data_IF_734203870496
#
_entry.id   IF_734203870496
#
_cell.length_a   1.000
_cell.length_b   1.000
_cell.length_c   1.000
_cell.angle_alpha   90.00
_cell.angle_beta   90.00
_cell.angle_gamma   90.00
#
_symmetry.space_group_name_H-M   'P 1'
#
loop_
_entity.id
_entity.type
_entity.pdbx_description
1 polymer ?
#
# COMPACT_ATOMS: atom_id res chain seq x y z
N UNK A 1 -46.74 15.28 15.99
CA UNK A 1 -45.41 16.35 16.21
C UNK A 1 -44.40 15.80 15.81
N UNK A 2 -44.19 15.81 14.38
CA UNK A 2 -43.25 15.34 13.23
C UNK A 2 -43.66 15.85 12.16
N UNK A 3 -42.74 15.76 11.39
CA UNK A 3 -42.78 17.38 10.43
C UNK A 3 -43.09 18.34 10.38
N UNK A 4 -41.97 19.56 10.19
CA UNK A 4 -41.68 20.85 10.41
C UNK A 4 -40.17 21.48 10.24
N UNK A 5 -39.18 20.48 9.89
CA UNK A 5 -37.92 21.41 9.78
C UNK A 5 -37.15 20.87 8.62
N UNK A 6 -37.74 19.94 7.56
CA UNK A 6 -37.07 19.74 5.82
C UNK A 6 -37.91 20.72 4.83
N UNK A 7 -38.96 21.54 4.85
CA UNK A 7 -39.49 22.27 3.95
C UNK A 7 -38.71 23.92 3.83
N UNK A 8 -38.09 24.59 4.75
CA UNK A 8 -37.52 25.56 4.83
C UNK A 8 -36.37 25.57 4.46
N UNK A 9 -35.43 24.83 4.12
CA UNK A 9 -34.09 25.21 3.16
C UNK A 9 -34.34 24.66 1.88
N UNK A 10 -35.01 24.51 1.22
CA UNK A 10 -35.69 23.82 -0.06
C UNK A 10 -36.01 24.86 -0.94
N UNK A 11 -36.55 26.20 -0.38
CA UNK A 11 -36.83 27.34 -1.33
C UNK A 11 -35.85 28.47 -1.25
N UNK A 12 -35.09 28.61 -1.17
CA UNK A 12 -34.11 29.53 -1.51
C UNK A 12 -32.79 28.98 -2.91
N UNK A 13 -32.96 27.39 -3.15
CA UNK A 13 -31.92 27.06 -4.02
C UNK A 13 -32.85 27.29 -5.23
N UNK A 14 -33.62 27.75 -5.50
CA UNK A 14 -34.42 28.47 -7.32
C UNK A 14 -34.06 29.14 -7.45
N UNK A 15 -32.77 29.18 -8.22
CA UNK A 15 -32.23 30.68 -9.10
C UNK A 15 -31.00 30.45 -9.45
N UNK A 16 -29.90 29.19 -8.36
CA UNK A 16 -28.31 29.67 -8.65
C UNK A 16 -28.19 28.47 -9.75
N UNK A 17 -27.44 28.96 -11.14
CA UNK A 17 -26.96 27.88 -11.97
C UNK A 17 -25.53 27.45 -11.44
N UNK A 18 -25.34 26.10 -11.90
CA UNK A 18 -24.10 25.32 -11.54
C UNK A 18 -22.91 26.17 -11.60
N UNK A 19 -22.93 26.75 -12.89
CA UNK A 19 -21.45 28.02 -13.25
C UNK A 19 -21.93 29.16 -12.27
N UNK A 20 -23.09 29.79 -11.65
CA UNK A 20 -22.97 30.55 -10.52
C UNK A 20 -22.51 30.01 -8.95
N UNK A 21 -22.59 28.65 -8.83
CA UNK A 21 -22.09 28.21 -8.01
C UNK A 21 -20.60 28.19 -7.96
N UNK A 22 -19.77 27.75 -8.87
CA UNK A 22 -18.65 27.35 -9.15
C UNK A 22 -17.82 28.99 -9.55
N UNK A 23 -18.56 29.69 -9.79
CA UNK A 23 -18.19 31.62 -9.70
C UNK A 23 -17.65 31.99 -8.57
N UNK A 24 -19.05 31.69 -7.69
CA UNK A 24 -19.18 31.77 -6.27
C UNK A 24 -17.78 31.30 -5.12
N UNK A 25 -18.24 29.66 -5.53
CA UNK A 25 -16.73 29.08 -4.57
C UNK A 25 -15.17 29.69 -5.08
N UNK A 26 -15.35 30.27 -6.58
CA UNK A 26 -13.93 30.88 -7.15
C UNK A 26 -13.79 31.93 -6.34
N UNK A 27 -14.48 32.96 -6.04
CA UNK A 27 -14.73 34.04 -5.60
C UNK A 27 -14.23 33.64 -4.22
N UNK A 28 -14.66 33.42 -3.38
CA UNK A 28 -14.98 33.09 -1.79
C UNK A 28 -13.35 32.72 -1.46
N UNK A 29 -12.83 31.52 -2.47
CA UNK A 29 -11.46 31.08 -2.51
C UNK A 29 -10.42 32.07 -2.75
N UNK A 30 -10.87 32.74 -3.73
CA UNK A 30 -9.82 34.32 -4.06
C UNK A 30 -9.69 35.17 -3.04
N UNK A 31 -10.65 35.79 -2.28
CA UNK A 31 -10.74 36.15 -1.08
C UNK A 31 -10.71 35.80 0.61
N UNK A 32 -9.88 34.29 0.14
CA UNK A 32 -9.27 34.01 1.20
C UNK A 32 -10.30 33.21 2.34
N UNK A 33 -11.21 32.92 1.89
CA UNK A 33 -12.45 32.40 2.82
C UNK A 33 -13.04 31.25 2.43
N UNK A 34 -11.64 30.67 2.98
CA UNK A 34 -11.67 28.81 2.80
C UNK A 34 -12.77 28.15 2.85
N UNK A 35 -13.68 28.79 3.91
CA UNK A 35 -15.15 27.66 4.30
C UNK A 35 -15.84 27.64 3.61
N UNK A 36 -16.73 29.15 3.29
CA UNK A 36 -17.06 29.56 2.52
C UNK A 36 -17.04 28.88 0.97
N UNK A 37 -15.96 28.85 0.75
CA UNK A 37 -15.27 28.63 -0.76
C UNK A 37 -15.63 26.84 -0.70
N UNK A 38 -15.52 25.94 0.19
CA UNK A 38 -15.70 24.52 0.41
C UNK A 38 -16.97 24.27 0.14
N UNK A 39 -17.97 25.44 1.09
CA UNK A 39 -19.12 25.19 1.02
C UNK A 39 -19.68 25.33 -0.28
N UNK A 40 -19.67 26.16 -1.06
CA UNK A 40 -19.53 26.20 -2.88
C UNK A 40 -19.67 24.95 -3.34
N UNK A 41 -18.55 24.71 -3.22
CA UNK A 41 -17.89 23.73 -3.79
C UNK A 41 -18.87 22.28 -3.55
N UNK A 42 -18.88 22.08 -2.31
CA UNK A 42 -19.61 21.01 -1.66
C UNK A 42 -21.19 21.19 -2.40
N UNK A 43 -21.64 22.23 -2.60
CA UNK A 43 -23.10 22.71 -3.01
C UNK A 43 -23.07 22.40 -4.71
N UNK A 44 -22.14 22.49 -5.26
CA UNK A 44 -21.46 21.87 -6.63
C UNK A 44 -21.73 20.51 -6.92
N UNK A 45 -21.10 19.89 -6.39
CA UNK A 45 -21.03 18.66 -5.76
C UNK A 45 -22.69 17.80 -5.81
N UNK A 46 -23.99 18.21 -4.98
CA UNK A 46 -24.60 17.92 -4.54
C UNK A 46 -25.54 17.55 -5.97
N UNK A 47 -25.40 18.89 -6.66
CA UNK A 47 -26.17 19.03 -8.22
C UNK A 47 -25.26 17.89 -8.93
N UNK A 48 -24.10 18.06 -9.51
CA UNK A 48 -23.56 17.19 -10.20
C UNK A 48 -22.21 16.40 -9.09
N UNK A 49 -22.45 15.24 -8.72
CA UNK A 49 -21.37 14.61 -8.18
C UNK A 49 -20.37 14.38 -8.76
N UNK A 50 -20.05 14.06 -10.39
CA UNK A 50 -19.34 14.06 -11.13
C UNK A 50 -18.25 15.00 -11.80
N UNK A 51 -18.57 16.29 -10.87
CA UNK A 51 -17.58 17.52 -11.55
C UNK A 51 -16.50 17.37 -11.07
N UNK A 52 -15.84 16.98 -11.99
CA UNK A 52 -14.07 17.07 -11.99
C UNK A 52 -13.35 18.30 -11.40
N UNK A 53 -14.04 19.37 -11.72
CA UNK A 53 -13.44 20.57 -11.17
C UNK A 53 -13.56 21.06 -9.98
N UNK A 54 -15.17 20.76 -9.36
CA UNK A 54 -14.99 21.43 -7.87
C UNK A 54 -14.35 20.24 -7.04
N UNK A 55 -14.16 18.64 -7.61
CA UNK A 55 -13.09 18.04 -6.80
C UNK A 55 -11.99 18.66 -6.90
N UNK A 56 -11.52 19.03 -7.51
CA UNK A 56 -9.90 19.51 -8.04
C UNK A 56 -10.37 20.41 -6.94
N UNK A 57 -10.72 21.53 -7.11
CA UNK A 57 -10.48 22.75 -6.04
C UNK A 57 -10.39 22.62 -4.72
N UNK A 58 -11.56 21.68 -4.53
CA UNK A 58 -12.26 21.21 -2.80
C UNK A 58 -10.85 20.21 -2.14
N UNK A 59 -9.74 19.72 -3.13
CA UNK A 59 -8.46 19.19 -3.10
C UNK A 59 -7.56 20.24 -2.60
N UNK A 60 -7.52 21.53 -3.03
CA UNK A 60 -6.92 22.64 -3.23
C UNK A 60 -7.06 23.58 -1.91
N UNK A 61 -8.30 23.30 -1.54
CA UNK A 61 -9.33 24.16 -0.52
C UNK A 61 -8.51 23.51 0.78
N UNK A 62 -9.06 22.00 0.56
CA UNK A 62 -8.72 21.24 1.87
C UNK A 62 -6.90 20.99 2.03
N UNK A 63 -6.18 20.90 1.36
CA UNK A 63 -4.94 21.08 1.22
C UNK A 63 -4.43 22.39 2.47
N UNK A 64 -5.18 23.85 1.83
CA UNK A 64 -5.13 25.16 2.52
C UNK A 64 -5.27 25.35 3.95
N UNK A 65 -6.17 24.47 4.21
CA UNK A 65 -6.55 24.32 5.71
C UNK A 65 -6.27 23.29 6.25
N UNK A 66 -4.92 22.70 6.06
CA UNK A 66 -4.54 21.52 6.33
C UNK A 66 -5.10 20.13 6.79
N UNK A 67 -6.18 19.95 5.98
CA UNK A 67 -6.72 18.53 6.14
C UNK A 67 -6.63 18.05 5.45
N UNK A 68 -5.40 16.97 5.22
CA UNK A 68 -4.68 16.46 4.40
C UNK A 68 -5.29 15.06 4.00
N UNK A 69 -6.01 14.45 4.48
CA UNK A 69 -6.88 13.29 3.98
C UNK A 69 -8.22 13.68 2.79
N UNK A 70 -8.65 14.94 3.54
CA UNK A 70 -9.81 15.22 2.45
C UNK A 70 -9.28 15.95 0.82
N UNK A 71 -8.07 16.41 1.28
CA UNK A 71 -7.58 16.90 0.25
C UNK A 71 -7.21 15.83 -0.56
N UNK A 72 -6.67 14.55 -0.19
CA UNK A 72 -6.28 13.80 -0.89
C UNK A 72 -7.88 12.44 -1.44
N UNK A 73 -8.20 12.70 -0.67
CA UNK A 73 -10.14 12.41 -0.96
C UNK A 73 -10.25 12.95 -2.16
N UNK A 74 -10.23 13.73 -2.15
CA UNK A 74 -11.05 15.11 -3.61
C UNK A 74 -10.53 14.72 -4.46
N UNK A 75 -9.10 15.00 -4.58
CA UNK A 75 -8.21 14.79 -5.58
C UNK A 75 -7.62 13.50 -5.96
N UNK A 76 -8.31 11.97 -5.44
CA UNK A 76 -8.42 11.10 -6.08
C UNK A 76 -10.18 11.19 -6.77
N UNK A 77 -10.76 11.35 -6.05
CA UNK A 77 -11.97 11.49 -7.07
C UNK A 77 -11.85 12.70 -8.27
N UNK A 78 -10.93 13.68 -8.10
CA UNK A 78 -11.05 14.79 -9.79
C UNK A 78 -9.86 13.28 -10.44
N UNK A 79 -8.70 12.85 -9.94
CA UNK A 79 -8.13 11.68 -10.75
C UNK A 79 -8.90 11.03 -11.75
N UNK A 80 -10.01 10.62 -10.68
CA UNK A 80 -11.14 9.34 -11.20
C UNK A 80 -11.43 9.90 -12.71
N UNK A 81 -12.08 10.85 -12.48
CA UNK A 81 -13.12 11.71 -13.26
C UNK A 81 -12.12 11.97 -14.61
N UNK A 82 -11.10 12.85 -14.24
CA UNK A 82 -10.25 13.73 -14.84
C UNK A 82 -9.01 13.11 -14.94
N UNK A 83 -8.57 11.74 -15.87
CA UNK A 83 -7.07 11.14 -15.71
C UNK A 83 -6.33 12.03 -16.38
N UNK A 84 -4.94 11.65 -15.80
CA UNK A 84 -3.56 12.29 -16.32
C UNK A 84 -3.98 14.05 -16.61
N UNK A 85 -4.90 14.87 -15.80
CA UNK A 85 -4.73 16.09 -15.14
C UNK A 85 -3.35 16.20 -14.34
N UNK A 86 -2.64 17.34 -14.97
CA UNK A 86 -1.37 17.12 -14.46
C UNK A 86 -1.14 17.58 -12.74
N UNK A 87 -1.93 19.16 -13.16
CA UNK A 87 -1.73 19.44 -11.66
C UNK A 87 -2.57 18.72 -10.80
N UNK A 88 -3.59 17.93 -10.75
CA UNK A 88 -4.01 16.93 -9.64
C UNK A 88 -3.14 15.94 -9.26
N UNK A 89 -2.27 15.26 -10.64
CA UNK A 89 -1.27 14.30 -10.49
C UNK A 89 -0.16 15.02 -9.57
N UNK A 90 0.46 16.33 -9.73
CA UNK A 90 1.25 16.76 -8.85
C UNK A 90 0.83 17.11 -7.40
N UNK A 91 -0.43 17.40 -7.00
CA UNK A 91 -0.74 17.42 -6.04
C UNK A 91 -1.20 16.03 -5.45
N UNK A 92 -1.66 14.69 -6.12
CA UNK A 92 -1.36 13.81 -5.29
C UNK A 92 -0.10 12.96 -4.94
N UNK A 93 0.71 13.94 -6.00
CA UNK A 93 2.12 13.36 -5.44
C UNK A 93 3.42 14.03 -4.39
N UNK A 94 2.83 15.09 -4.20
CA UNK A 94 3.43 16.21 -2.64
C UNK A 94 2.41 15.34 -1.28
N UNK A 95 1.03 15.26 -1.49
CA UNK A 95 0.59 14.97 -0.89
C UNK A 95 0.90 13.29 -0.18
N UNK A 96 1.04 12.78 -0.83
CA UNK A 96 1.54 10.91 -0.71
C UNK A 96 3.02 10.88 -0.36
N UNK A 97 3.96 11.66 -0.73
CA UNK A 97 5.19 11.36 -1.13
C UNK A 97 5.86 10.82 -0.17
N UNK A 98 5.17 11.33 1.27
CA UNK A 98 5.47 10.85 2.66
C UNK A 98 5.00 8.97 2.99
N UNK A 99 3.78 9.23 2.75
CA UNK A 99 2.81 8.18 3.34
C UNK A 99 2.73 6.96 2.36
N UNK A 100 2.94 7.30 1.07
CA UNK A 100 2.70 6.42 0.05
C UNK A 100 3.65 6.64 -0.91
N UNK A 101 5.00 6.49 -0.91
CA UNK A 101 6.18 7.33 -1.81
C UNK A 101 6.16 6.57 -3.08
N UNK A 102 5.72 5.25 -3.46
CA UNK A 102 5.64 4.10 -4.70
C UNK A 102 4.49 4.98 -5.61
N UNK A 103 3.19 5.05 -4.61
CA UNK A 103 2.09 6.00 -5.58
C UNK A 103 2.21 7.19 -5.68
N UNK A 104 3.01 8.18 -4.79
CA UNK A 104 3.67 9.01 -5.31
C UNK A 104 4.65 9.28 -6.51
N UNK A 105 5.26 8.29 -6.90
CA UNK A 105 6.28 8.27 -7.28
C UNK A 105 5.57 8.41 -8.81
N UNK A 106 4.44 7.23 -8.90
CA UNK A 106 3.84 7.13 -10.35
C UNK A 106 3.20 8.29 -10.53
N UNK A 107 2.52 8.99 -9.85
CA UNK A 107 1.45 9.97 -9.93
C UNK A 107 2.80 11.49 -10.45
N UNK A 108 3.94 11.64 -9.74
CA UNK A 108 5.51 12.71 -10.15
C UNK A 108 5.92 12.36 -11.34
N UNK A 109 5.79 10.74 -11.91
CA UNK A 109 6.07 10.38 -13.36
C UNK A 109 5.14 10.99 -14.25
N UNK A 110 3.94 10.84 -14.00
CA UNK A 110 2.87 10.84 -14.97
C UNK A 110 3.09 12.69 -14.86
N UNK A 111 2.92 13.48 -13.43
CA UNK A 111 3.01 14.85 -13.74
C UNK A 111 4.41 15.96 -14.82
N UNK A 112 5.11 15.00 -14.08
CA UNK A 112 6.44 15.73 -14.92
C UNK A 112 6.68 15.80 -16.45
N UNK A 113 5.80 14.84 -17.01
CA UNK A 113 5.61 14.44 -18.64
C UNK A 113 5.30 16.50 -19.09
N UNK A 114 4.43 16.85 -18.11
CA UNK A 114 3.91 18.24 -18.52
C UNK A 114 4.68 19.57 -17.67
N UNK A 115 5.06 18.69 -16.11
CA UNK A 115 5.37 19.81 -15.27
C UNK A 115 6.93 19.72 -15.31
N UNK A 116 7.77 19.97 -16.19
CA UNK A 116 8.93 19.41 -16.00
C UNK A 116 10.24 20.03 -15.53
N UNK A 117 9.87 21.14 -15.22
CA UNK A 117 10.75 21.86 -14.50
C UNK A 117 10.64 22.09 -12.66
N UNK A 118 9.76 21.18 -12.40
CA UNK A 118 9.91 21.01 -11.03
C UNK A 118 10.90 19.89 -10.33
N UNK A 119 11.69 20.85 -9.71
CA UNK A 119 12.61 19.66 -8.86
C UNK A 119 12.33 18.74 -7.91
N UNK A 120 11.02 18.98 -6.96
CA UNK A 120 10.48 18.30 -5.70
C UNK A 120 9.95 17.11 -6.53
N UNK A 121 9.46 17.59 -7.39
CA UNK A 121 8.59 16.62 -8.17
C UNK A 121 9.15 15.18 -8.64
N UNK A 122 10.41 15.93 -9.57
CA UNK A 122 11.86 15.00 -9.96
C UNK A 122 12.27 14.38 -9.19
N UNK A 123 12.13 14.56 -7.95
CA UNK A 123 13.02 13.90 -6.53
C UNK A 123 11.86 12.66 -6.55
N UNK A 124 10.39 12.82 -6.26
CA UNK A 124 9.85 12.16 -6.07
C UNK A 124 9.61 10.88 -7.06
N UNK A 125 9.42 11.29 -8.34
CA UNK A 125 9.49 10.19 -9.28
C UNK A 125 10.93 9.62 -9.41
N UNK A 126 11.86 10.18 -9.11
CA UNK A 126 12.99 9.46 -8.70
C UNK A 126 12.83 7.89 -7.83
N UNK A 127 12.40 7.93 -6.73
CA UNK A 127 11.55 7.26 -5.72
C UNK A 127 11.59 5.79 -6.88
N UNK A 128 12.66 4.96 -6.19
CA UNK A 128 12.34 3.70 -6.59
C UNK A 128 12.67 2.68 -5.54
N UNK A 129 11.92 1.76 -5.16
CA UNK A 129 11.33 0.40 -3.94
C UNK A 129 13.64 0.12 -4.24
N UNK A 130 14.40 0.18 -2.71
CA UNK A 130 15.09 -0.31 -2.24
C UNK A 130 15.18 -1.66 -2.92
N UNK A 131 15.85 -1.99 -3.54
CA UNK A 131 16.22 -3.78 -3.83
C UNK A 131 16.66 -4.37 -2.39
N UNK A 132 15.50 -4.68 -2.42
CA UNK A 132 16.43 -5.78 -0.71
C UNK A 132 17.45 -6.32 -0.96
N UNK A 133 18.60 -6.02 -0.16
CA UNK A 133 19.70 -7.12 0.29
C UNK A 133 19.16 -8.27 0.55
N UNK A 134 18.95 -9.21 0.21
CA UNK A 134 18.70 -9.98 1.32
C UNK A 134 18.78 -10.10 3.17
N UNK A 135 17.60 -9.83 3.84
CA UNK A 135 18.18 -8.89 4.96
C UNK A 135 18.01 -10.08 6.31
N UNK A 136 18.67 -10.21 6.35
CA UNK A 136 18.97 -11.54 8.10
C UNK A 136 18.45 -10.88 9.10
N UNK A 137 17.21 -11.63 9.41
CA UNK A 137 16.24 -11.78 10.58
C UNK A 137 16.79 -12.82 11.36
N UNK A 138 17.25 -12.63 12.54
CA UNK A 138 17.49 -13.27 13.69
C UNK A 138 15.98 -13.76 14.20
N UNK A 139 15.88 -14.80 13.72
CA UNK A 139 14.82 -16.48 14.13
C UNK A 139 15.10 -16.60 15.80
N UNK A 140 14.40 -16.79 17.06
CA UNK A 140 15.13 -16.99 17.86
C UNK A 140 15.20 -18.30 17.54
N UNK A 141 16.28 -19.15 17.91
CA UNK A 141 16.31 -20.68 17.74
C UNK A 141 17.33 -21.17 18.72
N UNK A 142 16.94 -22.13 19.88
CA UNK A 142 17.48 -22.48 20.70
C UNK A 142 19.16 -22.76 20.47
N UNK A 143 19.89 -22.72 20.70
CA UNK A 143 21.16 -23.01 20.56
C UNK A 143 21.52 -24.49 20.96
N UNK A 144 21.48 -25.05 19.93
CA UNK A 144 22.16 -26.57 20.34
C UNK A 144 23.60 -26.89 19.31
N UNK A 145 24.64 -26.97 20.46
CA UNK A 145 25.77 -27.28 19.79
C UNK A 145 25.94 -28.50 18.43
N UNK A 146 26.47 -28.05 17.42
CA UNK A 146 27.17 -28.40 16.29
C UNK A 146 27.67 -28.05 15.13
N UNK A 147 29.29 -28.77 14.50
CA UNK A 147 29.61 -28.01 13.48
C UNK A 147 28.61 -28.17 12.09
N UNK A 148 28.56 -27.69 11.41
CA UNK A 148 29.54 -28.32 9.92
C UNK A 148 29.62 -26.75 9.27
N UNK A 149 30.90 -26.45 8.25
CA UNK A 149 31.40 -25.85 7.12
C UNK A 149 30.68 -26.03 6.18
N UNK A 150 30.53 -24.66 5.27
CA UNK A 150 30.53 -24.64 3.21
C UNK A 150 30.86 -23.53 3.00
N UNK A 151 31.56 -24.08 2.25
CA UNK A 151 32.35 -23.36 1.34
C UNK A 151 31.82 -22.40 0.04
N UNK A 152 32.09 -21.30 0.01
CA UNK A 152 31.67 -20.38 -0.97
C UNK A 152 32.32 -20.31 -2.50
N UNK A 153 31.79 -20.72 -3.38
CA UNK A 153 32.69 -20.39 -4.44
C UNK A 153 31.67 -19.44 -5.39
N UNK A 154 31.88 -18.15 -5.55
CA UNK A 154 32.18 -17.31 -6.35
C UNK A 154 32.57 -17.30 -7.98
N UNK A 155 31.23 -16.87 -8.81
CA UNK A 155 31.62 -16.36 -10.00
C UNK A 155 31.51 -15.37 -10.52
N UNK A 156 32.03 -14.77 -11.42
CA UNK A 156 32.16 -13.21 -11.32
C UNK A 156 31.80 -13.31 -12.56
N UNK A 157 30.42 -12.33 -12.93
CA UNK A 157 30.15 -12.11 -14.27
C UNK A 157 30.26 -10.51 -15.04
N UNK A 158 30.71 -10.74 -16.02
CA UNK A 158 31.81 -9.37 -16.81
C UNK A 158 30.76 -8.67 -17.79
N UNK A 159 30.56 -7.68 -17.82
CA UNK A 159 29.61 -6.77 -18.93
C UNK A 159 29.99 -6.45 -19.64
N UNK A 160 30.41 -6.59 -20.90
CA UNK A 160 31.00 -5.89 -22.00
C UNK A 160 30.62 -6.88 -23.55
N UNK A 161 29.83 -6.53 -24.33
CA UNK A 161 29.28 -7.13 -25.47
C UNK A 161 27.85 -6.87 -26.01
N UNK A 162 27.26 -6.14 -26.43
CA UNK A 162 26.26 -5.94 -26.91
C UNK A 162 26.41 -5.83 -28.51
N UNK A 163 26.33 -6.70 -29.32
CA UNK A 163 24.96 -6.51 -30.52
C UNK A 163 24.02 -7.63 -30.70
N UNK A 164 23.07 -7.04 -30.70
CA UNK A 164 21.38 -7.58 -30.90
C UNK A 164 21.02 -8.80 -29.55
N UNK A 165 20.70 -8.25 -28.21
CA UNK A 165 19.96 -8.71 -27.01
C UNK A 165 18.49 -9.48 -27.95
N UNK A 166 18.13 -8.66 -28.60
CA UNK A 166 17.12 -9.27 -29.65
C UNK A 166 17.45 -11.12 -29.93
N UNK A 167 17.95 -10.74 -31.11
CA UNK A 167 18.37 -12.19 -31.80
C UNK A 167 19.34 -13.17 -30.60
N UNK A 168 19.66 -12.76 -29.77
CA UNK A 168 20.12 -13.68 -28.52
C UNK A 168 19.27 -14.36 -27.98
N UNK A 169 18.15 -13.34 -27.58
CA UNK A 169 17.24 -14.09 -26.33
C UNK A 169 16.23 -14.94 -27.52
N UNK A 170 16.03 -15.01 -28.60
CA UNK A 170 15.35 -15.73 -29.76
C UNK A 170 16.62 -16.70 -29.66
N UNK A 171 17.82 -16.60 -29.99
CA UNK A 171 18.75 -17.88 -29.76
C UNK A 171 18.53 -19.20 -28.52
N UNK A 172 18.76 -18.60 -27.59
CA UNK A 172 18.44 -19.04 -26.23
C UNK A 172 16.98 -20.05 -26.22
N UNK A 173 16.34 -19.36 -27.04
CA UNK A 173 14.79 -20.15 -26.13
C UNK A 173 14.77 -20.75 -27.55
N UNK A 174 15.35 -20.94 -29.01
CA UNK A 174 14.92 -21.90 -29.86
C UNK A 174 16.28 -23.27 -29.46
N UNK A 175 17.24 -22.65 -28.34
CA UNK A 175 18.18 -24.06 -27.94
C UNK A 175 17.92 -24.44 -26.57
N UNK A 176 17.25 -24.51 -26.28
CA UNK A 176 16.16 -24.72 -24.95
C UNK A 176 16.71 -24.21 -23.86
N UNK A 177 17.56 -23.24 -23.64
CA UNK A 177 17.91 -22.11 -22.43
C UNK A 177 16.86 -21.16 -22.04
N UNK A 178 15.94 -21.67 -22.04
CA UNK A 178 14.20 -20.73 -21.28
C UNK A 178 14.54 -19.84 -20.49
N UNK A 179 15.63 -20.12 -19.85
CA UNK A 179 15.55 -19.44 -18.29
C UNK A 179 16.82 -18.28 -18.78
N UNK A 180 17.51 -18.18 -19.38
CA UNK A 180 18.77 -17.38 -20.15
C UNK A 180 17.49 -16.35 -20.84
N UNK A 181 16.92 -16.86 -21.88
CA UNK A 181 16.20 -16.16 -22.90
C UNK A 181 15.32 -15.49 -21.88
N UNK A 182 14.67 -15.67 -20.86
CA UNK A 182 13.27 -14.94 -19.60
C UNK A 182 14.53 -13.57 -19.19
N UNK A 183 15.67 -13.80 -18.86
CA UNK A 183 16.69 -12.54 -18.07
C UNK A 183 16.90 -11.66 -19.00
N UNK A 184 17.43 -12.34 -20.53
CA UNK A 184 17.43 -11.07 -21.29
C UNK A 184 16.09 -10.01 -21.76
N UNK A 185 15.50 -11.41 -21.68
CA UNK A 185 14.31 -10.32 -22.38
C UNK A 185 13.43 -9.65 -21.16
N UNK A 186 13.78 -9.44 -19.83
CA UNK A 186 13.72 -8.87 -18.54
C UNK A 186 14.64 -7.10 -18.84
N UNK A 187 15.32 -7.71 -19.21
CA UNK A 187 16.69 -6.63 -19.55
C UNK A 187 16.38 -6.17 -20.26
N UNK A 188 15.68 -6.31 -21.65
CA UNK A 188 15.41 -5.45 -22.59
C UNK A 188 13.72 -4.62 -22.29
N UNK A 189 13.40 -5.66 -21.58
CA UNK A 189 11.45 -4.71 -21.10
C UNK A 189 11.98 -3.52 -20.18
N UNK A 190 12.98 -3.62 -18.96
CA UNK A 190 13.43 -1.99 -18.67
C UNK A 190 13.71 -1.18 -19.27
N UNK A 191 14.17 -1.40 -20.51
CA UNK A 191 14.78 -0.35 -21.42
C UNK A 191 13.90 0.15 -22.62
N UNK A 192 12.25 -0.31 -22.87
CA UNK A 192 11.44 -0.37 -23.70
C UNK A 192 9.98 -1.02 -22.96
N UNK A 193 9.92 -0.64 -21.74
CA UNK A 193 8.69 -1.08 -21.21
C UNK A 193 7.29 -0.96 -22.38
N UNK A 194 7.10 -0.08 -23.01
CA UNK A 194 6.24 0.53 -24.54
C UNK A 194 6.26 -0.65 -25.78
N UNK A 195 7.39 -1.58 -25.61
CA UNK A 195 7.41 -2.65 -27.03
C UNK A 195 6.73 -3.64 -26.94
N UNK A 196 5.90 -3.46 -27.76
CA UNK A 196 5.21 -5.19 -28.07
C UNK A 196 5.91 -6.21 -28.47
N UNK A 197 7.03 -5.64 -28.75
CA UNK A 197 8.03 -7.03 -29.69
C UNK A 197 8.70 -7.39 -28.43
N UNK A 198 9.22 -6.67 -27.52
CA UNK A 198 9.58 -7.18 -25.80
C UNK A 198 9.20 -8.25 -25.47
N UNK A 199 7.13 -7.79 -25.42
CA UNK A 199 6.13 -8.15 -24.39
C UNK A 199 6.30 -9.76 -25.18
N UNK A 200 5.91 -9.68 -26.10
CA UNK A 200 5.92 -11.32 -26.97
C UNK A 200 7.45 -12.03 -26.88
N UNK A 201 8.10 -11.65 -27.07
CA UNK A 201 9.53 -12.50 -26.76
C UNK A 201 9.80 -13.01 -25.43
N UNK A 202 9.18 -12.16 -24.16
CA UNK A 202 9.30 -12.55 -23.08
C UNK A 202 8.24 -13.41 -22.83
N UNK A 203 7.03 -13.25 -23.46
CA UNK A 203 5.88 -14.40 -23.55
C UNK A 203 5.90 -15.25 -23.89
N UNK A 204 7.09 -15.64 -25.51
CA UNK A 204 7.37 -16.96 -25.57
C UNK A 204 8.74 -17.62 -24.72
N UNK A 205 9.29 -17.12 -24.20
CA UNK A 205 10.20 -17.84 -23.41
C UNK A 205 9.44 -18.08 -22.50
N UNK A 206 8.63 -17.45 -21.68
CA UNK A 206 8.04 -18.34 -20.63
C UNK A 206 7.42 -19.34 -20.95
N UNK A 207 6.68 -19.47 -22.08
CA UNK A 207 5.53 -20.28 -22.09
C UNK A 207 6.42 -21.71 -22.77
N UNK A 208 7.59 -21.54 -23.50
CA UNK A 208 8.86 -22.76 -23.46
C UNK A 208 9.39 -23.28 -22.22
N UNK A 209 9.50 -22.17 -20.99
CA UNK A 209 10.25 -22.66 -19.88
C UNK A 209 8.54 -23.54 -18.97
N UNK A 210 7.77 -23.35 -19.72
CA UNK A 210 6.40 -24.04 -18.95
C UNK A 210 5.55 -23.49 -18.04
N UNK A 211 5.78 -21.38 -17.96
CA UNK A 211 4.90 -20.76 -17.40
C UNK A 211 3.67 -20.52 -18.07
N UNK A 212 2.85 -20.93 -18.48
CA UNK A 212 1.79 -20.60 -19.35
C UNK A 212 0.98 -19.43 -19.38
N UNK A 213 0.66 -19.18 -17.46
CA UNK A 213 -0.60 -18.49 -17.13
C UNK A 213 0.78 -17.05 -17.74
N UNK A 214 1.78 -16.82 -17.00
CA UNK A 214 2.79 -15.37 -17.25
C UNK A 214 2.92 -15.18 -18.84
N UNK A 215 2.72 -16.37 -19.48
CA UNK A 215 3.08 -16.13 -21.14
C UNK A 215 1.83 -15.15 -21.61
N UNK A 216 0.85 -16.07 -21.28
CA UNK A 216 -0.90 -15.42 -21.61
C UNK A 216 -0.73 -13.61 -21.19
N UNK A 217 -0.18 -13.76 -20.13
CA UNK A 217 -0.14 -12.13 -19.47
C UNK A 217 0.58 -11.10 -20.52
N UNK A 218 1.70 -11.43 -20.83
CA UNK A 218 2.54 -10.95 -21.41
C UNK A 218 2.21 -10.56 -23.21
N UNK A 219 1.48 -11.32 -23.67
CA UNK A 219 0.54 -11.53 -24.62
C UNK A 219 -0.60 -10.23 -25.05
N UNK A 220 -1.16 -10.73 -23.66
CA UNK A 220 -2.19 -9.53 -23.88
C UNK A 220 -1.72 -8.08 -23.64
N UNK A 221 -0.37 -7.89 -22.71
CA UNK A 221 -0.32 -6.47 -23.17
C UNK A 221 0.50 -5.92 -24.25
N UNK A 222 0.79 -6.62 -24.86
CA UNK A 222 1.90 -6.76 -26.21
C UNK A 222 0.29 -6.46 -27.19
N UNK A 223 -0.66 -6.53 -27.17
CA UNK A 223 -1.70 -6.78 -27.89
C UNK A 223 -2.65 -5.21 -27.28
N UNK A 224 -2.67 -4.94 -25.88
CA UNK A 224 -2.87 -3.69 -25.59
C UNK A 224 -2.29 -2.49 -26.43
N UNK A 225 -0.97 -2.96 -25.85
CA UNK A 225 0.07 -2.04 -26.76
C UNK A 225 -0.48 -1.59 -27.78
N UNK A 226 -0.82 -2.48 -28.85
CA UNK A 226 -0.80 -2.30 -30.74
C UNK A 226 -2.58 -2.32 -31.27
N UNK A 227 -3.56 -2.07 -30.18
CA UNK A 227 -4.69 -1.58 -29.52
C UNK A 227 -5.06 -0.12 -29.73
N UNK A 228 -4.25 0.52 -29.11
CA UNK A 228 -4.08 2.05 -28.92
C UNK A 228 -4.30 2.36 -30.54
N UNK A 229 -5.19 2.74 -30.85
CA UNK A 229 -5.61 4.15 -32.07
C UNK A 229 -4.78 5.31 -31.53
N UNK A 230 -4.07 6.09 -32.33
CA UNK A 230 -3.44 7.71 -32.34
C UNK A 230 -4.73 8.33 -31.83
N UNK A 231 -4.78 9.03 -30.85
CA UNK A 231 -5.78 10.19 -30.03
C UNK A 231 -6.08 11.10 -31.20
N UNK A 232 -7.34 11.07 -31.05
CA UNK A 232 -8.58 11.97 -31.77
C UNK A 232 -8.68 13.17 -30.79
N UNK A 233 -8.39 14.30 -31.04
CA UNK A 233 -7.99 15.50 -30.49
C UNK A 233 -10.14 15.66 -30.57
N UNK A 234 -10.70 15.16 -29.59
CA UNK A 234 -12.16 16.18 -29.26
C UNK A 234 -12.39 17.16 -28.50
N UNK A 235 -12.00 18.55 -29.60
CA UNK A 235 -12.24 19.52 -29.50
C UNK A 235 -13.85 20.14 -28.66
N UNK A 236 -14.15 20.26 -27.79
CA UNK A 236 -15.61 20.57 -27.00
C UNK A 236 -14.93 22.10 -26.70
N UNK A 237 -15.28 23.08 -27.65
CA UNK A 237 -15.37 24.60 -27.92
C UNK A 237 -16.06 25.11 -26.47
N UNK A 238 -16.78 24.37 -25.76
CA UNK A 238 -17.77 25.38 -24.95
C UNK A 238 -17.36 24.87 -23.51
N UNK A 239 -16.36 24.41 -22.81
CA UNK A 239 -15.67 24.13 -21.63
C UNK A 239 -14.96 25.19 -21.16
N UNK A 240 -14.37 25.90 -22.14
CA UNK A 240 -13.25 26.55 -21.94
C UNK A 240 -13.12 27.85 -21.50
N UNK A 241 -14.04 28.47 -21.04
CA UNK A 241 -14.04 29.59 -20.37
C UNK A 241 -14.33 29.23 -18.88
N UNK A 242 -15.15 28.39 -18.50
CA UNK A 242 -15.68 28.30 -17.40
C UNK A 242 -14.40 27.31 -16.40
N UNK A 243 -13.96 26.60 -17.59
CA UNK A 243 -12.53 26.09 -17.04
C UNK A 243 -11.44 27.05 -16.36
N UNK A 244 -11.83 28.16 -17.57
CA UNK A 244 -10.29 28.89 -17.06
C UNK A 244 -10.26 29.93 -16.12
N UNK A 245 -11.45 30.19 -15.08
CA UNK A 245 -11.40 30.96 -14.21
C UNK A 245 -11.59 30.59 -12.92
N UNK A 246 -12.25 28.77 -12.79
CA UNK A 246 -11.82 27.92 -11.48
C UNK A 246 -10.52 27.65 -11.99
N UNK A 247 -9.91 27.31 -12.62
CA UNK A 247 -8.35 27.34 -12.99
C UNK A 247 -7.55 27.59 -12.63
N UNK A 248 -7.69 29.42 -12.42
CA UNK A 248 -6.62 30.07 -12.08
C UNK A 248 -6.50 30.23 -10.85
N UNK A 249 -7.52 29.91 -9.84
CA UNK A 249 -7.02 29.52 -7.95
C UNK A 249 -6.43 28.32 -8.24
N UNK A 250 -6.38 27.19 -9.15
CA UNK A 250 -5.70 26.01 -9.28
C UNK A 250 -4.30 26.13 -9.02
N UNK A 251 -3.89 27.13 -9.36
CA UNK A 251 -2.22 27.47 -10.01
C UNK A 251 -1.58 27.66 -9.05
N UNK A 252 -2.29 27.92 -7.66
CA UNK A 252 -1.60 27.60 -6.16
C UNK A 252 -1.29 26.42 -6.23
N UNK A 253 -0.11 26.01 -6.95
CA UNK A 253 1.00 24.59 -6.63
C UNK A 253 0.41 24.29 -5.03
N UNK A 254 0.23 23.20 -4.84
CA UNK A 254 0.94 22.64 -2.81
C UNK A 254 2.28 22.48 -2.46
N UNK A 255 2.78 23.57 -3.48
CA UNK A 255 4.41 23.66 -2.96
C UNK A 255 4.48 24.33 -1.64
N UNK A 256 3.81 24.80 -0.92
CA UNK A 256 3.93 26.06 -0.18
C UNK A 256 3.15 25.43 1.48
N UNK A 257 2.71 23.89 1.32
CA UNK A 257 2.40 23.32 2.58
C UNK A 257 3.59 22.85 3.02
N UNK A 258 4.41 23.50 4.34
CA UNK A 258 5.23 23.09 4.92
C UNK A 258 4.71 21.70 5.67
N UNK A 259 4.38 20.45 5.43
CA UNK A 259 4.23 19.39 6.04
C UNK A 259 5.19 19.28 6.86
N UNK A 260 4.61 19.71 8.04
CA UNK A 260 6.14 19.10 9.94
C UNK A 260 6.36 17.75 9.38
N UNK A 261 7.79 17.32 9.29
CA UNK A 261 8.37 16.31 9.03
C UNK A 261 7.37 15.39 9.93
N UNK A 262 6.32 14.24 9.41
CA UNK A 262 5.53 13.52 9.86
C UNK A 262 7.02 12.27 10.51
N UNK A 263 7.37 12.29 11.46
CA UNK A 263 8.65 11.42 12.12
C UNK A 263 9.06 10.60 11.07
N UNK A 264 9.95 10.82 10.07
CA UNK A 264 10.68 9.69 9.41
C UNK A 264 11.07 8.77 10.57
N UNK A 265 10.19 8.21 10.67
CA UNK A 265 10.50 6.42 11.52
C UNK A 265 11.59 6.31 10.96
N UNK A 266 12.52 6.01 11.90
CA UNK A 266 14.02 5.58 11.31
C UNK A 266 13.87 4.86 11.32
N UNK A 267 13.92 4.01 10.47
CA UNK A 267 13.63 2.31 10.05
C UNK A 267 15.35 1.71 10.71
N UNK A 268 16.23 2.20 10.74
CA UNK A 268 17.42 1.12 11.84
C UNK A 268 16.62 1.79 13.48
N UNK A 269 16.31 2.83 13.74
CA UNK A 269 16.01 2.86 15.01
C UNK A 269 14.60 2.25 15.15
N UNK A 270 13.68 1.61 14.76
CA UNK A 270 12.39 1.01 14.57
C UNK A 270 12.89 -0.44 14.84
N UNK A 271 13.82 -0.97 13.53
CA UNK A 271 14.61 -2.37 13.91
C UNK A 271 15.42 -2.32 14.88
N UNK A 272 16.10 -1.44 15.34
CA UNK A 272 16.53 -1.65 16.61
C UNK A 272 15.89 -1.90 18.07
N UNK A 273 14.33 -1.05 17.81
CA UNK A 273 13.72 -1.15 19.39
C UNK A 273 13.02 -2.39 19.16
N UNK A 274 12.64 -3.13 17.79
CA UNK A 274 12.27 -4.59 17.03
C UNK A 274 12.88 -5.59 18.03
N UNK A 275 14.38 -5.24 17.48
CA UNK A 275 14.94 -6.22 18.10
C UNK A 275 15.82 -6.43 19.23
N UNK A 276 15.67 -5.15 19.94
CA UNK A 276 15.49 -4.61 21.65
C UNK A 276 14.50 -6.03 22.25
N UNK A 277 13.15 -5.35 21.42
CA UNK A 277 12.05 -6.26 22.15
C UNK A 277 12.40 -7.90 21.92
N UNK A 278 12.62 -8.27 20.97
CA UNK A 278 12.81 -9.76 20.80
C UNK A 278 13.88 -10.38 21.88
N UNK A 279 15.10 -9.56 22.05
CA UNK A 279 15.95 -9.86 23.23
C UNK A 279 15.40 -10.06 24.94
N UNK A 280 14.70 -8.76 24.70
CA UNK A 280 13.80 -8.48 26.56
C UNK A 280 13.06 -9.44 26.71
N UNK A 281 12.12 -9.95 25.10
CA UNK A 281 11.23 -10.87 25.58
C UNK A 281 11.56 -12.50 25.80
N UNK A 282 12.86 -12.63 25.15
CA UNK A 282 13.62 -14.12 25.84
C UNK A 282 14.47 -13.87 27.07
N UNK A 283 14.81 -12.72 27.60
CA UNK A 283 15.16 -12.47 29.01
C UNK A 283 13.77 -12.64 29.99
N UNK A 284 12.83 -13.09 29.42
CA UNK A 284 11.25 -12.65 29.70
C UNK A 284 10.39 -11.22 30.75
N UNK A 285 11.52 -10.30 30.12
CA UNK A 285 11.09 -8.86 30.82
C UNK A 285 9.63 -8.60 29.51
N UNK A 286 8.91 -9.22 30.02
CA UNK A 286 7.89 -8.97 28.84
C UNK A 286 7.05 -7.50 28.87
N UNK A 287 7.43 -6.46 29.91
CA UNK A 287 6.87 -5.29 29.65
C UNK A 287 7.95 -4.60 28.96
N UNK A 288 9.00 -4.75 29.55
CA UNK A 288 10.29 -3.56 28.38
C UNK A 288 10.19 -3.89 27.22
N UNK A 289 9.85 -5.62 27.27
CA UNK A 289 9.89 -6.11 25.66
C UNK A 289 8.65 -5.19 24.97
N UNK A 290 7.36 -4.82 25.47
CA UNK A 290 6.03 -4.22 25.13
C UNK A 290 6.41 -2.98 24.95
N UNK A 291 7.13 -2.48 25.80
CA UNK A 291 7.64 -0.72 25.88
C UNK A 291 8.88 -0.86 24.46
N UNK A 292 9.42 -1.71 24.08
CA UNK A 292 10.02 -1.75 22.48
C UNK A 292 9.52 -1.87 21.73
N UNK A 293 8.77 -2.96 21.82
CA UNK A 293 7.71 -3.25 20.43
C UNK A 293 6.72 -2.07 19.93
N UNK A 294 6.50 -0.98 21.37
CA UNK A 294 5.53 0.08 20.69
C UNK A 294 6.10 0.68 20.27
N UNK A 295 7.49 1.26 20.69
CA UNK A 295 8.28 2.46 19.62
C UNK A 295 8.66 1.95 18.50
N UNK A 296 9.06 0.59 18.39
CA UNK A 296 9.49 0.01 16.69
C UNK A 296 7.78 -0.11 15.88
N UNK A 297 6.92 -0.22 16.77
CA UNK A 297 5.49 0.16 15.96
C UNK A 297 5.09 1.54 15.68
N UNK A 298 5.42 3.05 16.52
CA UNK A 298 5.45 3.91 16.44
C UNK A 298 6.47 4.67 15.37
N UNK A 299 8.05 3.86 15.53
CA UNK A 299 8.74 4.24 14.97
C UNK A 299 8.73 3.74 13.42
N UNK A 300 7.91 2.95 12.85
CA UNK A 300 8.37 2.31 11.59
C UNK A 300 7.52 3.14 10.97
N UNK A 301 8.12 3.29 9.68
CA UNK A 301 7.48 4.33 8.56
C UNK A 301 5.86 3.39 8.29
N UNK A 302 5.75 4.56 7.18
CA UNK A 302 3.69 4.01 7.18
C UNK A 302 4.13 2.42 6.35
N UNK A 303 4.99 2.67 4.59
CA UNK A 303 4.67 1.85 4.28
C UNK A 303 5.78 0.54 4.86
N UNK A 304 6.10 0.69 6.08
CA UNK A 304 7.08 -0.40 6.49
C UNK A 304 5.98 -1.63 6.97
N UNK A 305 5.07 -2.16 6.51
CA UNK A 305 4.25 -3.15 6.81
C UNK A 305 4.59 -4.09 7.42
N UNK A 306 5.44 -4.74 6.65
CA UNK A 306 6.27 -6.29 7.32
C UNK A 306 6.83 -5.71 9.20
N UNK A 307 7.55 -5.42 9.04
CA UNK A 307 7.85 -4.92 10.42
C UNK A 307 7.23 -4.34 11.50
N UNK A 308 6.10 -3.58 11.03
CA UNK A 308 4.88 -3.53 12.09
C UNK A 308 4.23 -5.25 12.16
N UNK A 309 3.60 -5.73 10.95
CA UNK A 309 3.60 -6.97 11.57
C UNK A 309 4.52 -7.84 12.59
N UNK A 310 5.55 -7.64 12.12
CA UNK A 310 6.38 -8.26 13.07
C UNK A 310 6.53 -7.70 14.34
N UNK A 311 6.37 -6.42 14.84
CA UNK A 311 6.18 -5.64 16.08
C UNK A 311 5.07 -5.80 16.99
N UNK A 312 3.41 -5.89 15.84
CA UNK A 312 2.85 -6.39 16.58
C UNK A 312 2.67 -8.24 17.36
N UNK A 313 3.38 -8.95 16.27
CA UNK A 313 3.61 -10.12 16.69
C UNK A 313 4.07 -10.23 17.63
N UNK A 314 4.92 -9.69 18.02
CA UNK A 314 6.36 -9.37 19.19
C UNK A 314 5.24 -9.07 20.59
N UNK A 315 4.65 -7.62 20.45
CA UNK A 315 3.67 -7.17 21.22
C UNK A 315 2.75 -8.49 21.76
N UNK A 316 1.99 -9.05 21.21
CA UNK A 316 1.46 -10.45 21.41
C UNK A 316 2.15 -10.98 21.90
N UNK A 317 3.44 -11.55 21.69
CA UNK A 317 4.15 -12.25 22.59
C UNK A 317 4.05 -11.61 23.89
N UNK A 318 4.53 -11.00 24.09
CA UNK A 318 5.01 -9.46 25.13
C UNK A 318 3.68 -9.80 25.83
N UNK A 319 2.49 -9.44 25.59
CA UNK A 319 1.22 -9.36 26.22
C UNK A 319 0.57 -10.69 26.83
N UNK A 320 1.14 -11.74 26.22
CA UNK A 320 0.56 -13.21 26.57
C UNK A 320 1.30 -13.61 27.38
N UNK A 321 2.63 -13.18 27.13
CA UNK A 321 3.77 -13.68 28.59
C UNK A 321 3.04 -12.92 30.09
N UNK A 322 2.71 -12.21 29.76
CA UNK A 322 2.50 -11.11 30.80
C UNK A 322 1.25 -11.47 31.57
N UNK A 323 0.94 -12.47 30.61
CA UNK A 323 -0.78 -13.03 31.20
C UNK A 323 -2.05 -11.88 30.90
N UNK A 324 -1.74 -11.10 30.04
CA UNK A 324 -3.32 -10.00 29.19
C UNK A 324 -3.55 -10.57 28.08
N UNK A 325 -3.75 -11.40 28.27
CA UNK A 325 -4.50 -12.42 27.22
C UNK A 325 -5.77 -11.69 26.39
N UNK A 326 -6.52 -10.74 26.79
CA UNK A 326 -7.23 -10.09 25.81
C UNK A 326 -6.62 -8.88 24.98
N UNK A 327 -5.51 -8.10 25.63
CA UNK A 327 -4.52 -7.43 24.96
C UNK A 327 -3.72 -7.88 23.66
N UNK A 328 -2.97 -9.62 23.91
CA UNK A 328 -2.72 -10.05 23.28
C UNK A 328 -3.52 -10.69 22.16
N UNK A 329 -4.71 -10.77 22.09
CA UNK A 329 -5.53 -10.95 20.82
C UNK A 329 -5.66 -9.96 19.77
N UNK A 330 -5.81 -8.72 20.75
CA UNK A 330 -6.10 -7.48 19.97
C UNK A 330 -4.80 -7.43 18.89
N UNK A 331 -3.38 -7.46 19.40
CA UNK A 331 -2.14 -7.32 19.03
C UNK A 331 -1.92 -8.35 17.69
N UNK A 332 -2.57 -9.71 17.55
CA UNK A 332 -2.23 -10.55 16.45
C UNK A 332 -3.39 -10.41 15.72
N UNK A 333 -4.84 -9.71 16.35
CA UNK A 333 -6.06 -9.76 15.09
C UNK A 333 -5.29 -8.17 14.39
N UNK A 334 -4.42 -7.34 15.10
CA UNK A 334 -3.71 -6.08 14.23
C UNK A 334 -2.80 -6.30 13.14
N UNK A 335 -1.90 -7.54 13.77
CA UNK A 335 -0.80 -8.14 12.81
C UNK A 335 -1.84 -9.16 11.72
N UNK A 336 -2.77 -9.90 11.69
CA UNK A 336 -3.24 -10.62 10.70
C UNK A 336 -3.94 -9.68 9.67
N UNK A 337 -4.82 -8.25 10.11
CA UNK A 337 -5.03 -7.61 10.00
C UNK A 337 -3.94 -6.53 8.86
N UNK A 338 -3.11 -6.73 8.86
CA UNK A 338 -2.34 -5.56 7.96
C UNK A 338 -1.76 -6.45 7.19
N UNK A 339 -0.92 -7.57 7.37
CA UNK A 339 -0.86 -8.52 6.38
C UNK A 339 -1.32 -10.47 6.72
N UNK A 340 -2.47 -11.23 5.86
CA UNK A 340 -2.36 -12.54 6.40
C UNK A 340 -1.46 -13.23 6.17
N UNK A 341 -0.39 -12.79 4.97
CA UNK A 341 0.59 -13.84 4.41
C UNK A 341 1.60 -13.86 5.56
N UNK A 342 2.26 -12.35 5.67
CA UNK A 342 3.34 -12.17 6.44
C UNK A 342 2.90 -12.87 8.20
N UNK A 343 2.02 -13.50 8.60
CA UNK A 343 1.58 -14.27 9.82
C UNK A 343 2.07 -15.51 9.77
N UNK A 344 2.74 -16.05 10.62
CA UNK A 344 3.41 -17.27 10.80
C UNK A 344 2.30 -17.79 11.39
N UNK A 345 2.12 -19.65 11.06
CA UNK A 345 1.73 -20.58 11.80
C UNK A 345 2.13 -20.32 12.88
N UNK A 346 3.02 -20.26 14.07
CA UNK A 346 3.44 -19.76 15.06
C UNK A 346 2.61 -18.71 15.94
N UNK A 347 2.55 -17.57 14.72
CA UNK A 347 1.54 -16.48 15.45
C UNK A 347 0.20 -16.87 15.86
N UNK A 348 -0.37 -17.51 14.67
CA UNK A 348 -1.70 -18.53 15.21
C UNK A 348 -1.91 -19.67 16.16
N UNK A 349 -0.70 -19.90 16.53
CA UNK A 349 -0.62 -20.80 17.33
C UNK A 349 -0.78 -19.94 19.02
N UNK A 350 -0.33 -18.92 19.19
CA UNK A 350 -0.07 -18.48 20.25
C UNK A 350 -1.22 -17.25 20.27
N UNK A 351 -1.84 -16.70 18.92
CA UNK A 351 -3.06 -16.22 19.43
C UNK A 351 -4.67 -17.40 19.67
N UNK A 352 -4.45 -18.57 19.56
CA UNK A 352 -5.06 -19.25 19.45
C UNK A 352 -5.26 -19.85 21.45
N UNK A 353 -3.74 -19.84 21.72
CA UNK A 353 -3.51 -20.03 23.01
C UNK A 353 -3.95 -18.72 23.92
N UNK A 354 -3.80 -17.83 23.73
CA UNK A 354 -4.64 -16.30 24.13
C UNK A 354 -6.32 -16.37 24.20
N UNK A 355 -6.89 -17.20 23.25
CA UNK A 355 -7.73 -17.22 23.17
C UNK A 355 -8.58 -18.22 24.00
N UNK A 356 -7.64 -19.62 24.16
CA UNK A 356 -8.18 -20.47 25.21
C UNK A 356 -7.80 -20.10 26.56
N UNK A 357 -7.47 -18.93 26.54
CA UNK A 357 -6.80 -18.39 28.31
C UNK A 357 -8.00 -17.56 28.76
N UNK A 358 -8.66 -16.83 27.83
CA UNK A 358 -9.86 -16.21 27.76
C UNK A 358 -11.34 -16.98 27.67
N UNK A 359 -11.43 -18.14 27.48
CA UNK A 359 -12.17 -19.17 27.58
C UNK A 359 -13.30 -19.24 26.35
N UNK A 360 -12.63 -18.51 25.10
CA UNK A 360 -13.17 -18.07 23.66
C UNK A 360 -12.35 -19.70 23.18
N UNK A 361 -12.88 -20.78 23.19
CA UNK A 361 -12.36 -22.25 22.70
C UNK A 361 -12.73 -22.04 21.19
N UNK A 362 -13.96 -21.91 21.22
CA UNK A 362 -14.35 -22.13 19.72
C UNK A 362 -13.10 -21.15 18.71
N UNK A 363 -12.82 -20.17 18.53
CA UNK A 363 -12.23 -18.78 18.36
C UNK A 363 -10.37 -19.25 18.40
N UNK A 364 -10.50 -20.33 19.70
CA UNK A 364 -8.77 -20.90 19.62
C UNK A 364 -8.90 -22.16 18.75
N UNK A 365 -9.45 -22.74 18.56
CA UNK A 365 -9.83 -23.96 17.79
C UNK A 365 -9.41 -23.27 16.34
N UNK A 366 -10.20 -22.25 16.07
CA UNK A 366 -10.24 -21.77 14.16
C UNK A 366 -8.47 -21.41 14.45
N UNK A 367 -8.23 -20.83 14.64
CA UNK A 367 -6.52 -20.44 15.33
C UNK A 367 -5.62 -21.69 15.21
N UNK A 368 -5.71 -22.61 15.82
CA UNK A 368 -4.64 -23.63 15.77
C UNK A 368 -5.18 -24.38 14.59
N UNK A 369 -6.38 -24.89 13.66
CA UNK A 369 -6.51 -24.70 13.05
C UNK A 369 -6.06 -23.99 11.77
N UNK A 370 -5.95 -23.10 11.64
CA UNK A 370 -5.54 -22.08 10.56
C UNK A 370 -3.65 -22.38 10.82
N UNK A 371 -3.21 -22.57 11.77
CA UNK A 371 -1.97 -22.74 12.27
C UNK A 371 -1.05 -23.96 11.87
N UNK A 372 -2.05 -25.10 11.75
CA UNK A 372 -1.90 -26.28 10.46
C UNK A 372 -1.31 -26.14 9.00
N UNK A 373 -2.58 -25.45 8.51
CA UNK A 373 -2.42 -24.79 7.39
C UNK A 373 -0.91 -24.07 7.00
N UNK A 374 -0.24 -23.32 7.96
CA UNK A 374 1.27 -22.39 7.41
C UNK A 374 2.07 -23.45 7.95
N UNK A 375 2.53 -24.23 7.67
CA UNK A 375 3.71 -25.18 7.77
C UNK A 375 4.76 -25.28 8.84
N UNK A 376 3.95 -25.80 9.75
CA UNK A 376 4.77 -25.94 10.98
C UNK A 376 5.54 -27.09 11.27
N UNK A 377 6.63 -26.89 12.21
CA UNK A 377 6.96 -28.23 12.39
C UNK A 377 6.58 -29.44 12.80
N UNK A 378 7.02 -30.73 12.78
CA UNK A 378 6.29 -31.77 12.98
C UNK A 378 5.55 -31.90 14.71
N UNK A 379 6.60 -31.68 15.73
CA UNK A 379 6.63 -31.28 17.04
C UNK A 379 5.59 -30.42 17.28
N UNK A 380 5.32 -29.31 16.61
CA UNK A 380 4.56 -28.00 16.55
C UNK A 380 3.57 -28.49 16.00
N UNK A 381 3.37 -29.23 14.95
CA UNK A 381 1.96 -29.83 14.47
C UNK A 381 1.42 -30.91 16.02
N UNK A 382 1.86 -31.52 15.85
CA UNK A 382 1.40 -32.67 16.81
C UNK A 382 0.80 -31.61 18.21
N UNK A 383 1.46 -30.44 18.66
CA UNK A 383 0.99 -29.58 19.88
C UNK A 383 -0.03 -29.30 19.82
N UNK A 384 -0.28 -28.53 18.33
CA UNK A 384 -1.71 -27.63 18.19
C UNK A 384 -2.49 -28.74 18.33
N UNK A 385 -2.62 -29.98 16.84
CA UNK A 385 -3.58 -31.18 17.72
C UNK A 385 -3.97 -31.52 18.69
N UNK A 386 -3.13 -31.27 19.79
CA UNK A 386 -3.16 -32.06 21.01
C UNK A 386 -4.19 -30.58 22.03
N UNK A 387 -3.91 -29.39 21.41
CA UNK A 387 -4.81 -28.19 22.12
C UNK A 387 -6.10 -27.91 21.28
N UNK A 388 -5.99 -28.46 20.12
CA UNK A 388 -7.67 -28.83 19.56
C UNK A 388 -8.48 -28.86 20.26
N UNK A 389 -8.02 -30.36 20.10
CA UNK A 389 -8.52 -32.06 21.33
C UNK A 389 -8.57 -31.52 23.05
N UNK A 390 -8.16 -30.60 23.04
CA UNK A 390 -8.50 -30.01 24.58
C UNK A 390 -9.35 -29.04 24.67
N UNK A 391 -9.30 -28.25 23.13
CA UNK A 391 -10.33 -26.71 23.71
C UNK A 391 -11.82 -27.51 22.96
N UNK A 392 -11.91 -28.42 21.86
CA UNK A 392 -12.93 -29.23 22.08
C UNK A 392 -14.07 -29.58 23.15
N UNK A 393 -13.05 -30.43 23.71
CA UNK A 393 -13.62 -30.82 25.20
C UNK A 393 -14.30 -29.41 26.22
N UNK A 394 -13.70 -28.53 26.27
CA UNK A 394 -13.51 -26.95 27.60
C UNK A 394 -14.82 -26.76 26.52
N UNK A 395 -14.59 -26.24 25.33
CA UNK A 395 -16.26 -25.84 24.54
C UNK A 395 -17.69 -26.65 25.30
N UNK A 396 -17.08 -28.29 24.99
CA UNK A 396 -18.83 -28.66 25.11
C UNK A 396 -18.91 -28.63 26.88
N UNK A 397 -18.06 -28.55 27.72
CA UNK A 397 -18.02 -28.38 29.45
C UNK A 397 -18.69 -27.15 29.49
N UNK A 398 -18.40 -26.50 28.71
CA UNK A 398 -18.44 -24.70 29.40
C UNK A 398 -20.23 -24.91 28.39
N UNK A 399 -20.77 -25.45 27.39
CA UNK A 399 -21.68 -25.23 27.27
C UNK A 399 -22.55 -26.12 28.03
N UNK A 400 -22.14 -27.43 28.44
CA UNK A 400 -23.45 -27.67 29.22
C UNK A 400 -23.56 -26.94 30.50
N UNK A 401 -22.64 -25.95 31.59
CA UNK A 401 -22.92 -25.80 32.52
C UNK A 401 -23.27 -24.19 31.87
N UNK A 402 -23.88 -23.91 30.95
CA UNK A 402 -24.78 -22.93 30.42
C UNK A 402 -26.53 -22.90 29.93
N UNK A 403 -26.34 -24.45 29.92
CA UNK A 403 -27.93 -25.13 29.84
C UNK A 403 -28.17 -25.66 31.02
#
# INVERSE_FOLDING_TARGET
MRILIHQNFLEEVVGTSLSELMELGAEHARSGNDSDAIESYLSVLEIDPDNEIAWYCLGVLYARVQSMDKAVEAFENSNRLLPNHPPTLANLAYLLAQREPIIASEYAKSAIVTISDDEKLSSIAQYSEPLEPKRVFVEARQIDEADDEIEVQTSIFNPDSNPNSYEEARGLSTTGDHTGAVAIWKGLLEQSPNSPEVWRGLGEALRSAGYDDRANQCFKRAESIESEPPEEIYHVETQEEELADALILAVEEVQAVEIEPVSRGDMDDAIGWYNMGINLLGEGKNDEALSSFEKAIGGSPSSEIDLKVKAQNGRGNALYNSGRFTESVVAYHTAIGMDPHSVTGRTLFNMGSSYAAVEMFDDAIKCFTQALDRGLEKQESELCEKQISRCRLLSREQAKRQS
#
